data_IF_063590097694
#
_entry.id   IF_063590097694
#
_cell.length_a   1.000
_cell.length_b   1.000
_cell.length_c   1.000
_cell.angle_alpha   90.00
_cell.angle_beta   90.00
_cell.angle_gamma   90.00
#
_symmetry.space_group_name_H-M   'P 1'
#
loop_
_entity.id
_entity.type
_entity.pdbx_description
1 polymer ?
#
# COMPACT_ATOMS: atom_id res chain seq x y z
N UNK A 1 45.39 -11.48 13.03
CA UNK A 1 44.50 -11.99 12.08
C UNK A 1 43.04 -11.05 12.88
N UNK A 2 42.84 -10.41 12.49
CA UNK A 2 41.54 -9.37 12.49
C UNK A 2 40.65 -10.35 11.89
N UNK A 3 39.58 -10.72 12.28
CA UNK A 3 38.32 -11.67 11.60
C UNK A 3 37.84 -10.14 10.93
N UNK A 4 37.57 -10.87 9.36
CA UNK A 4 36.57 -9.52 9.03
C UNK A 4 35.33 -10.17 9.30
N UNK A 5 34.24 -8.85 10.19
CA UNK A 5 33.02 -9.17 10.68
C UNK A 5 31.97 -9.87 9.13
N UNK A 6 31.36 -10.75 8.97
CA UNK A 6 30.48 -11.41 8.00
C UNK A 6 29.35 -10.21 8.34
N UNK A 7 29.11 -9.57 7.40
CA UNK A 7 28.10 -8.76 7.06
C UNK A 7 26.86 -9.64 6.70
N UNK A 8 26.29 -9.66 7.47
CA UNK A 8 24.93 -10.79 6.99
C UNK A 8 24.35 -10.32 5.62
N UNK A 9 24.46 -10.74 4.41
CA UNK A 9 23.43 -10.24 3.56
C UNK A 9 21.86 -10.11 3.58
N UNK A 10 21.96 -8.40 3.31
CA UNK A 10 20.41 -8.00 3.52
C UNK A 10 19.77 -9.21 2.69
N UNK A 11 18.40 -9.36 3.57
CA UNK A 11 17.50 -10.50 3.32
C UNK A 11 15.88 -9.59 3.31
N UNK A 12 14.87 -10.16 2.28
CA UNK A 12 13.65 -9.73 2.07
C UNK A 12 12.88 -10.09 3.21
N UNK A 13 12.63 -9.09 4.51
CA UNK A 13 11.37 -9.31 5.41
C UNK A 13 10.10 -9.49 4.86
N UNK A 14 9.47 -10.70 4.08
CA UNK A 14 8.23 -10.33 3.97
C UNK A 14 7.18 -10.39 5.31
N UNK A 15 6.44 -9.86 4.88
CA UNK A 15 4.99 -8.92 5.44
C UNK A 15 3.75 -9.44 5.08
N UNK A 16 2.71 -9.67 5.03
CA UNK A 16 1.14 -9.28 4.68
C UNK A 16 0.70 -8.55 4.51
N UNK A 17 1.06 -7.04 4.76
CA UNK A 17 0.68 -5.36 4.82
C UNK A 17 0.26 -5.47 3.23
N UNK A 18 1.29 -5.53 2.28
CA UNK A 18 0.92 -5.48 0.58
C UNK A 18 -0.20 -5.95 0.16
N UNK A 19 -0.02 -7.35 0.76
CA UNK A 19 -0.81 -8.01 -0.29
C UNK A 19 -2.61 -7.44 0.36
N UNK A 20 -2.39 -7.54 1.56
CA UNK A 20 -4.38 -6.79 2.22
C UNK A 20 -4.18 -5.25 1.49
N UNK A 21 -3.13 -4.71 1.32
CA UNK A 21 -3.12 -3.40 1.41
C UNK A 21 -4.01 -2.94 -0.23
N UNK A 22 -3.55 -4.42 -1.38
CA UNK A 22 -4.21 -4.55 -2.64
C UNK A 22 -5.50 -5.01 -2.90
N UNK A 23 -5.62 -6.11 -1.92
CA UNK A 23 -6.98 -6.63 -1.86
C UNK A 23 -8.06 -5.27 -1.59
N UNK A 24 -7.47 -5.02 -0.38
CA UNK A 24 -8.22 -3.76 -0.02
C UNK A 24 -8.54 -2.27 -0.89
N UNK A 25 -7.48 -2.24 -1.28
CA UNK A 25 -7.84 -1.08 -2.86
C UNK A 25 -8.51 -1.66 -4.03
N UNK A 26 -8.69 -2.64 -4.22
CA UNK A 26 -9.53 -3.31 -5.16
C UNK A 26 -10.51 -3.65 -4.85
N UNK A 27 -11.09 -3.65 -3.36
CA UNK A 27 -12.68 -3.65 -3.32
C UNK A 27 -13.39 -2.48 -3.95
N UNK A 28 -12.84 -1.16 -3.99
CA UNK A 28 -13.20 -0.22 -4.87
C UNK A 28 -14.30 -0.39 -5.72
N UNK A 29 -14.05 -1.18 -6.85
CA UNK A 29 -14.95 -2.14 -7.45
C UNK A 29 -16.33 -2.53 -7.44
N UNK A 30 -16.43 -2.72 -5.97
CA UNK A 30 -17.71 -3.02 -5.53
C UNK A 30 -18.69 -1.66 -5.25
N UNK A 31 -17.77 -0.83 -4.80
CA UNK A 31 -19.00 0.73 -4.92
C UNK A 31 -19.04 1.26 -6.26
N UNK A 32 -17.99 1.02 -7.45
CA UNK A 32 -18.33 1.21 -8.56
C UNK A 32 -19.35 0.71 -9.01
N UNK A 33 -19.17 -0.77 -8.95
CA UNK A 33 -20.64 -1.67 -9.63
C UNK A 33 -22.06 -1.60 -8.78
N UNK A 34 -21.72 -1.32 -7.33
CA UNK A 34 -22.95 -1.59 -6.82
C UNK A 34 -23.88 -0.26 -6.56
N UNK A 35 -22.89 0.99 -6.77
CA UNK A 35 -23.53 2.31 -6.55
C UNK A 35 -23.94 3.11 -8.47
N UNK A 36 -23.45 2.14 -8.58
CA UNK A 36 -23.00 3.04 -10.55
C UNK A 36 -22.48 4.41 -10.73
N UNK A 37 -21.27 4.02 -9.93
CA UNK A 37 -20.70 5.26 -10.07
C UNK A 37 -20.40 5.86 -11.46
N UNK A 38 -20.49 7.28 -11.63
CA UNK A 38 -19.42 7.80 -13.09
C UNK A 38 -19.50 9.26 -13.16
N UNK A 39 -19.85 10.04 -11.71
CA UNK A 39 -19.60 11.01 -11.74
C UNK A 39 -18.20 11.33 -10.93
N UNK A 40 -17.57 12.31 -10.64
CA UNK A 40 -17.77 13.33 -11.80
C UNK A 40 -17.18 13.15 -13.30
N UNK A 41 -18.22 14.50 -13.70
CA UNK A 41 -18.05 13.85 -15.38
C UNK A 41 -16.75 14.99 -15.82
N UNK A 42 -16.97 16.23 -15.52
CA UNK A 42 -16.23 17.16 -15.80
C UNK A 42 -16.60 18.42 -16.88
N UNK A 43 -15.66 18.99 -16.82
CA UNK A 43 -16.26 20.92 -17.50
C UNK A 43 -16.88 21.18 -19.33
N UNK A 44 -16.32 19.52 -20.41
CA UNK A 44 -17.42 19.08 -21.05
C UNK A 44 -18.54 18.52 -21.13
N UNK A 45 -19.00 17.86 -20.46
CA UNK A 45 -20.29 17.20 -19.76
C UNK A 45 -21.27 18.07 -19.89
N UNK A 46 -22.47 17.53 -20.64
CA UNK A 46 -23.72 18.22 -20.60
C UNK A 46 -24.53 18.37 -19.40
N UNK A 47 -24.88 19.58 -19.32
CA UNK A 47 -26.14 20.07 -18.19
C UNK A 47 -26.79 18.55 -18.00
N UNK A 48 -27.60 18.11 -18.85
CA UNK A 48 -28.51 16.92 -18.85
C UNK A 48 -27.35 15.25 -18.32
N UNK A 49 -26.40 14.99 -18.81
CA UNK A 49 -25.63 13.95 -18.06
C UNK A 49 -25.46 14.44 -16.47
N UNK A 50 -24.74 15.89 -16.41
CA UNK A 50 -24.42 16.00 -14.70
C UNK A 50 -25.92 15.76 -14.13
N UNK A 51 -27.13 16.33 -14.98
CA UNK A 51 -27.97 16.27 -13.75
C UNK A 51 -28.25 14.50 -13.51
N UNK A 52 -28.59 13.64 -14.65
CA UNK A 52 -28.80 12.21 -14.48
C UNK A 52 -27.94 11.96 -13.51
N UNK A 53 -26.20 11.96 -13.65
CA UNK A 53 -25.54 11.03 -12.67
C UNK A 53 -25.53 11.94 -11.22
N UNK A 54 -26.31 12.83 -10.77
CA UNK A 54 -26.18 13.46 -9.65
C UNK A 54 -27.77 13.75 -8.98
N UNK A 55 -28.67 13.51 -9.83
CA UNK A 55 -29.78 13.95 -9.52
C UNK A 55 -30.87 12.67 -8.61
N UNK A 56 -31.37 12.23 -7.87
CA UNK A 56 -31.99 11.14 -6.85
C UNK A 56 -30.69 10.25 -6.58
N UNK A 57 -29.52 10.17 -6.64
CA UNK A 57 -28.62 9.58 -6.69
C UNK A 57 -28.14 9.66 -4.63
N UNK A 58 -28.66 10.33 -4.37
CA UNK A 58 -27.78 11.14 -3.04
C UNK A 58 -26.90 9.79 -2.29
N UNK A 59 -28.42 8.81 -1.65
CA UNK A 59 -27.87 7.72 -1.07
C UNK A 59 -26.80 6.75 -1.65
N UNK A 60 -26.75 6.35 -3.15
CA UNK A 60 -26.10 5.75 -3.66
C UNK A 60 -24.59 6.16 -3.61
N UNK A 61 -24.26 7.40 -3.99
CA UNK A 61 -23.21 8.12 -3.95
C UNK A 61 -23.00 8.32 -3.02
N UNK A 62 -23.18 8.64 -1.83
CA UNK A 62 -23.15 8.78 -0.28
C UNK A 62 -22.78 7.55 0.79
N UNK A 63 -23.19 6.20 0.17
CA UNK A 63 -22.84 4.79 0.64
C UNK A 63 -21.45 4.78 -0.10
N UNK A 64 -21.17 4.83 -1.64
CA UNK A 64 -19.84 4.78 -2.19
C UNK A 64 -18.78 6.01 -1.84
N UNK A 65 -19.26 7.01 -1.82
CA UNK A 65 -18.25 7.32 -0.81
C UNK A 65 -17.76 7.19 0.63
N UNK A 66 -18.99 6.65 0.88
CA UNK A 66 -18.36 6.04 2.51
C UNK A 66 -17.49 4.88 2.10
N UNK A 67 -17.74 4.16 1.48
CA UNK A 67 -17.16 2.86 1.60
C UNK A 67 -15.76 3.29 0.56
N UNK A 68 -15.51 4.23 -0.39
CA UNK A 68 -14.16 4.52 -1.02
C UNK A 68 -13.26 5.27 0.57
N UNK A 69 -13.79 6.05 1.24
CA UNK A 69 -12.91 6.67 2.63
C UNK A 69 -12.33 5.25 3.07
N UNK A 70 -12.69 4.07 3.59
CA UNK A 70 -12.37 2.86 4.10
C UNK A 70 -11.05 2.50 2.89
N UNK A 71 -12.21 1.89 1.90
CA UNK A 71 -11.03 0.90 1.07
C UNK A 71 -9.80 1.60 0.34
N UNK A 72 -9.99 3.14 0.46
CA UNK A 72 -8.76 3.79 -0.44
C UNK A 72 -7.31 3.89 0.48
N UNK A 73 -7.14 3.88 2.00
CA UNK A 73 -6.46 2.87 2.54
C UNK A 73 -5.91 1.98 1.87
N UNK A 74 -6.15 1.18 1.82
CA UNK A 74 -5.09 0.44 0.86
C UNK A 74 -3.95 0.36 0.21
N UNK A 75 -3.70 1.55 -0.59
CA UNK A 75 -2.96 2.33 -0.99
C UNK A 75 -1.67 2.77 -0.07
N UNK A 76 -1.85 3.16 1.20
CA UNK A 76 -1.32 3.27 2.18
C UNK A 76 -1.03 2.20 2.82
N UNK A 77 -1.79 1.10 2.96
CA UNK A 77 -0.95 -0.40 3.47
C UNK A 77 -0.13 -0.57 2.76
N UNK A 78 0.07 -0.48 1.22
CA UNK A 78 0.76 -1.05 0.22
C UNK A 78 1.83 -0.14 0.29
N UNK A 79 2.20 0.87 0.54
CA UNK A 79 3.47 1.49 0.71
C UNK A 79 4.40 1.72 1.83
N UNK A 80 3.37 1.25 2.57
CA UNK A 80 3.62 0.90 4.36
C UNK A 80 4.43 -0.03 4.10
N UNK A 81 3.43 -1.24 3.91
CA UNK A 81 4.04 -2.60 3.71
C UNK A 81 5.56 -2.55 2.98
N UNK A 82 5.92 -1.87 1.64
CA UNK A 82 6.93 -2.14 1.18
C UNK A 82 8.09 -1.68 1.76
N UNK A 83 7.58 -0.34 2.63
CA UNK A 83 8.76 0.39 3.62
C UNK A 83 9.12 -0.70 4.50
N UNK A 84 8.46 -1.55 5.05
CA UNK A 84 8.49 -2.24 6.39
C UNK A 84 9.16 -3.52 6.11
N UNK A 85 9.29 -3.92 4.71
CA UNK A 85 9.85 -4.79 3.91
C UNK A 85 11.18 -4.64 3.66
N UNK A 86 11.66 -3.42 3.41
CA UNK A 86 13.01 -2.70 2.95
C UNK A 86 13.99 -2.19 4.06
N UNK A 87 12.84 -2.17 5.83
CA UNK A 87 13.61 -1.53 6.67
C UNK A 87 14.77 -1.99 6.84
N UNK A 88 14.95 -3.17 7.22
CA UNK A 88 16.16 -4.41 7.21
C UNK A 88 17.76 -3.90 6.10
N UNK A 89 17.31 -3.68 5.38
CA UNK A 89 17.78 -3.69 3.78
C UNK A 89 19.25 -2.83 3.76
N UNK A 90 19.20 -1.90 5.07
CA UNK A 90 20.46 -1.01 4.88
C UNK A 90 20.36 0.18 3.55
N UNK A 91 18.95 0.68 3.08
CA UNK A 91 18.90 0.95 1.58
C UNK A 91 17.87 2.09 2.19
N UNK A 92 18.38 2.98 1.20
CA UNK A 92 17.87 4.75 1.93
C UNK A 92 16.47 5.26 2.22
N UNK A 93 16.00 4.91 3.37
CA UNK A 93 15.02 5.35 4.34
C UNK A 93 14.09 6.57 3.81
N UNK A 94 14.76 7.43 3.25
CA UNK A 94 14.07 8.63 2.63
C UNK A 94 13.44 8.18 1.23
N UNK A 95 13.41 7.90 0.55
CA UNK A 95 12.64 7.12 -0.45
C UNK A 95 11.38 7.09 -0.23
N UNK A 96 11.08 6.01 0.58
CA UNK A 96 10.14 5.23 1.21
C UNK A 96 9.07 6.32 2.36
N UNK A 97 9.86 7.26 2.61
CA UNK A 97 9.43 8.31 3.53
C UNK A 97 9.34 9.39 2.28
N UNK A 98 9.20 10.00 1.19
CA UNK A 98 8.64 10.94 0.42
C UNK A 98 7.68 9.59 -0.40
N UNK A 99 8.04 8.28 -0.21
CA UNK A 99 6.45 7.63 -1.14
C UNK A 99 5.54 7.62 -0.55
N UNK A 100 5.62 7.39 1.67
CA UNK A 100 4.42 7.12 2.19
C UNK A 100 3.63 8.75 1.82
N UNK A 101 4.35 9.46 1.88
CA UNK A 101 3.72 11.27 1.72
C UNK A 101 3.46 11.50 0.90
N UNK A 102 3.41 11.52 -0.02
CA UNK A 102 2.73 11.55 -1.48
C UNK A 102 1.91 10.60 -2.03
N UNK A 103 1.59 9.18 -1.23
CA UNK A 103 0.95 8.69 -1.07
C UNK A 103 -0.13 8.74 -0.49
N UNK A 104 -0.09 9.49 0.81
CA UNK A 104 -1.56 9.73 1.36
C UNK A 104 -2.01 11.50 1.37
N UNK A 105 -0.77 11.83 0.36
CA UNK A 105 -1.27 13.04 -0.52
C UNK A 105 -2.85 12.30 -1.39
N UNK A 106 -2.56 11.67 -2.49
CA UNK A 106 -3.48 11.22 -3.36
C UNK A 106 -4.10 10.72 -3.13
N UNK A 107 -4.18 9.98 -1.72
CA UNK A 107 -5.45 9.24 -1.23
C UNK A 107 -6.18 10.05 -0.58
N UNK A 108 -5.44 11.22 -0.17
CA UNK A 108 -6.51 12.36 0.68
C UNK A 108 -7.28 13.00 -0.05
N UNK A 109 -6.23 13.73 -1.71
CA UNK A 109 -7.27 14.31 -2.26
C UNK A 109 -8.43 13.39 -2.76
N UNK A 110 -8.40 12.22 -3.23
CA UNK A 110 -9.24 10.97 -3.82
C UNK A 110 -10.48 10.79 -2.72
N UNK A 111 -10.35 10.32 -1.09
CA UNK A 111 -10.99 10.98 -0.43
C UNK A 111 -12.11 11.78 -0.39
N UNK A 112 -11.39 13.39 -0.67
CA UNK A 112 -12.13 14.21 -0.69
C UNK A 112 -13.14 14.24 -2.22
N UNK A 113 -12.49 14.39 -2.88
CA UNK A 113 -12.75 14.26 -4.54
C UNK A 113 -14.23 13.14 -4.37
N UNK A 114 -14.13 11.94 -3.51
CA UNK A 114 -15.40 11.54 -3.62
C UNK A 114 -16.61 11.52 -2.52
N UNK A 115 -16.05 13.16 -1.27
CA UNK A 115 -17.19 12.69 -0.36
C UNK A 115 -17.47 14.26 -0.87
N UNK A 116 -17.28 14.98 -1.77
CA UNK A 116 -17.80 16.28 -2.56
C UNK A 116 -19.17 16.09 -3.69
N UNK A 117 -18.90 14.54 -4.40
CA UNK A 117 -19.80 13.72 -4.91
C UNK A 117 -21.37 14.03 -4.40
N UNK A 118 -21.20 13.09 -2.91
CA UNK A 118 -22.95 12.49 -2.13
C UNK A 118 -23.34 14.01 -1.83
N UNK A 119 -22.61 15.77 -1.40
CA UNK A 119 -22.74 16.76 -1.23
C UNK A 119 -23.44 17.13 -2.59
N UNK A 120 -23.04 17.40 -3.26
CA UNK A 120 -23.94 17.63 -4.56
C UNK A 120 -24.96 17.13 -5.19
N UNK A 121 -24.90 15.80 -4.78
CA UNK A 121 -26.32 14.99 -5.18
C UNK A 121 -27.10 15.84 -4.00
N UNK A 122 -27.31 15.82 -2.69
CA UNK A 122 -27.86 16.00 -1.81
C UNK A 122 -28.35 17.44 -2.14
N UNK A 123 -27.21 18.25 -2.23
CA UNK A 123 -27.67 20.45 -2.74
C UNK A 123 -28.75 19.96 -3.80
N UNK A 124 -28.91 18.88 -4.86
CA UNK A 124 -29.23 19.02 -5.97
C UNK A 124 -31.13 18.78 -6.15
N UNK A 125 -31.15 17.45 -4.86
CA UNK A 125 -32.18 17.08 -4.46
C UNK A 125 -33.01 18.33 -3.50
N UNK A 126 -32.23 18.93 -3.08
CA UNK A 126 -32.67 19.80 -1.71
C UNK A 126 -33.06 21.24 -2.87
N UNK A 127 -33.21 21.42 -4.35
CA UNK A 127 -33.90 22.45 -4.67
C UNK A 127 -32.73 23.36 -5.13
N UNK A 128 -31.37 22.67 -4.87
CA UNK A 128 -30.23 23.81 -5.20
C UNK A 128 -29.98 23.56 -6.87
N UNK A 129 -29.09 24.92 -7.35
CA UNK A 129 -29.13 25.00 -8.56
C UNK A 129 -28.23 23.87 -9.24
N UNK A 130 -28.67 23.59 -10.35
CA UNK A 130 -27.50 23.14 -11.43
C UNK A 130 -26.39 23.12 -11.95
N UNK A 131 -26.30 24.42 -12.19
CA UNK A 131 -25.29 25.82 -12.06
C UNK A 131 -23.66 25.23 -11.26
N UNK A 132 -24.66 25.36 -9.60
CA UNK A 132 -23.64 25.02 -8.93
C UNK A 132 -23.17 23.79 -8.84
N UNK A 133 -23.79 22.81 -9.05
CA UNK A 133 -23.61 21.61 -9.32
C UNK A 133 -22.33 21.37 -10.63
N UNK A 134 -22.38 21.72 -12.04
CA UNK A 134 -21.83 21.50 -12.68
C UNK A 134 -20.51 22.38 -12.30
N UNK A 135 -20.22 23.25 -11.79
CA UNK A 135 -19.01 23.96 -10.73
C UNK A 135 -18.39 22.83 -9.99
N UNK A 136 -18.92 21.92 -9.41
CA UNK A 136 -18.49 21.50 -8.50
C UNK A 136 -17.88 20.30 -9.16
N UNK A 137 -18.69 19.79 -9.85
CA UNK A 137 -18.30 18.28 -11.06
C UNK A 137 -17.33 18.84 -11.61
N UNK A 138 -17.20 19.59 -12.75
CA UNK A 138 -15.97 20.00 -13.25
C UNK A 138 -14.67 20.32 -12.33
N UNK A 139 -14.95 21.20 -10.38
CA UNK A 139 -13.44 21.04 -9.82
C UNK A 139 -13.23 19.72 -9.26
N UNK A 140 -14.13 18.82 -9.04
CA UNK A 140 -13.80 17.54 -8.45
C UNK A 140 -13.35 16.45 -9.59
N UNK A 141 -13.91 16.55 -10.82
CA UNK A 141 -12.98 16.16 -11.97
C UNK A 141 -11.46 16.48 -11.74
N UNK A 142 -11.14 17.63 -11.76
CA UNK A 142 -9.91 18.31 -11.92
C UNK A 142 -9.18 17.79 -10.75
N UNK A 143 -9.78 17.56 -9.23
CA UNK A 143 -9.07 17.04 -7.97
C UNK A 143 -8.77 15.56 -8.17
N UNK A 144 -9.80 14.57 -9.03
CA UNK A 144 -9.77 13.06 -9.42
C UNK A 144 -8.46 13.11 -10.42
N UNK A 145 -8.50 14.05 -11.09
CA UNK A 145 -7.15 13.88 -12.09
C UNK A 145 -6.15 14.25 -11.58
N UNK A 146 -5.62 14.55 -10.32
CA UNK A 146 -4.54 15.30 -9.79
C UNK A 146 -4.12 14.03 -8.76
N UNK A 147 -4.88 13.04 -8.39
CA UNK A 147 -4.49 12.32 -7.52
C UNK A 147 -3.34 11.74 -8.63
N UNK A 148 -3.17 11.30 -9.50
CA UNK A 148 -2.23 10.31 -10.39
C UNK A 148 -0.99 11.27 -10.10
N UNK A 149 -0.85 12.28 -10.00
CA UNK A 149 0.36 12.98 -9.59
C UNK A 149 1.18 12.46 -8.50
N UNK A 150 1.04 12.50 -7.34
CA UNK A 150 1.30 12.06 -6.31
C UNK A 150 1.25 10.48 -6.16
N UNK A 151 0.65 9.84 -6.72
CA UNK A 151 0.40 8.26 -6.68
C UNK A 151 1.68 7.70 -7.25
N UNK A 152 1.74 8.45 -8.83
CA UNK A 152 2.58 8.05 -9.54
C UNK A 152 4.37 8.56 -8.97
N UNK A 153 4.33 9.49 -8.33
CA UNK A 153 5.82 10.05 -7.48
C UNK A 153 6.05 8.82 -6.24
N UNK A 154 5.06 8.13 -5.58
CA UNK A 154 4.91 7.47 -4.25
C UNK A 154 5.53 5.90 -4.89
N UNK A 155 4.17 5.73 -6.45
CA UNK A 155 5.10 4.12 -6.98
C UNK A 155 6.66 4.26 -7.26
N UNK A 156 6.97 5.66 -7.58
CA UNK A 156 8.28 5.51 -8.51
C UNK A 156 9.20 5.44 -7.46
N UNK A 157 8.83 6.13 -6.29
CA UNK A 157 10.15 6.41 -5.24
C UNK A 157 10.11 4.97 -4.58
N UNK A 158 9.08 4.10 -4.41
CA UNK A 158 8.95 2.91 -4.15
C UNK A 158 9.80 1.82 -4.91
N UNK A 159 9.37 2.17 -5.90
CA UNK A 159 10.10 1.10 -7.40
C UNK A 159 11.74 1.53 -7.65
N UNK A 160 11.91 2.85 -7.05
CA UNK A 160 13.56 2.94 -7.03
C UNK A 160 14.18 2.34 -5.96
N UNK A 161 13.65 2.59 -4.96
CA UNK A 161 13.66 1.86 -2.89
C UNK A 161 13.89 0.12 -3.60
N UNK A 162 13.11 -0.41 -4.17
CA UNK A 162 13.32 -1.98 -4.23
C UNK A 162 14.24 -2.11 -5.61
N UNK A 163 14.59 -1.77 -6.62
CA UNK A 163 15.45 -1.15 -7.34
C UNK A 163 16.92 -1.24 -7.01
N UNK A 164 17.04 0.12 -5.93
CA UNK A 164 18.11 0.02 -5.08
C UNK A 164 18.67 -0.97 -4.21
N UNK A 165 17.47 -1.48 -3.60
CA UNK A 165 17.85 -2.73 -2.91
C UNK A 165 18.18 -4.00 -3.35
N UNK A 166 18.21 -4.14 -4.18
CA UNK A 166 18.70 -5.72 -4.90
C UNK A 166 17.57 -6.50 -4.52
N UNK A 167 16.44 -6.37 -3.36
CA UNK A 167 15.70 -7.67 -3.18
C UNK A 167 14.70 -8.16 -3.88
N UNK A 168 14.87 -7.09 -4.73
CA UNK A 168 13.12 -7.49 -5.49
C UNK A 168 13.65 -7.86 -7.04
N UNK A 169 12.76 -8.37 -7.89
CA UNK A 169 13.04 -9.01 -9.28
C UNK A 169 12.92 -7.46 -10.08
N UNK A 170 14.23 -7.33 -11.09
CA UNK A 170 14.56 -6.31 -11.82
C UNK A 170 13.19 -5.62 -12.97
N UNK A 171 12.34 -7.05 -13.35
CA UNK A 171 11.30 -6.79 -14.05
C UNK A 171 10.33 -6.38 -13.37
N UNK A 172 10.14 -7.03 -11.65
CA UNK A 172 9.32 -5.73 -11.21
C UNK A 172 9.49 -4.48 -10.73
N UNK A 173 10.52 -4.18 -10.93
CA UNK A 173 10.96 -2.70 -10.34
C UNK A 173 10.52 -2.06 -11.90
N UNK A 174 10.94 -2.18 -13.13
CA UNK A 174 11.21 -1.90 -14.35
C UNK A 174 9.36 -1.29 -14.22
N UNK A 175 8.55 -2.35 -14.00
CA UNK A 175 7.18 -2.07 -13.99
C UNK A 175 6.69 -1.34 -13.23
N UNK A 176 7.24 -1.01 -12.03
CA UNK A 176 6.94 -0.11 -11.28
C UNK A 176 7.13 1.50 -11.72
N UNK A 177 9.01 1.83 -11.93
CA UNK A 177 9.02 2.90 -12.75
C UNK A 177 8.07 3.28 -14.04
N UNK A 178 7.78 2.74 -14.87
CA UNK A 178 7.24 2.85 -16.08
C UNK A 178 5.40 2.83 -15.64
N UNK A 179 4.73 2.54 -14.11
CA UNK A 179 4.07 2.85 -13.77
C UNK A 179 4.00 4.27 -13.25
N UNK A 180 5.05 4.53 -12.23
CA UNK A 180 5.69 5.37 -11.53
C UNK A 180 5.60 6.65 -12.75
N UNK A 181 6.16 7.11 -13.65
CA UNK A 181 6.73 8.08 -14.43
C UNK A 181 5.01 8.03 -14.99
N UNK A 182 4.32 7.27 -15.54
CA UNK A 182 3.30 7.65 -16.19
C UNK A 182 1.96 7.85 -15.76
N UNK A 183 2.01 7.30 -14.07
CA UNK A 183 0.91 8.22 -13.86
C UNK A 183 1.24 9.42 -13.27
N UNK A 184 2.23 9.71 -12.88
CA UNK A 184 3.56 11.48 -12.84
C UNK A 184 2.69 12.25 -13.45
N UNK A 185 3.08 11.61 -14.48
CA UNK A 185 2.74 12.63 -15.99
C UNK A 185 1.29 12.80 -16.32
N UNK A 186 0.45 11.60 -16.12
CA UNK A 186 -1.13 11.80 -16.16
C UNK A 186 -1.43 13.04 -15.35
N UNK A 187 -1.08 12.82 -14.06
CA UNK A 187 -1.16 14.35 -13.39
C UNK A 187 -0.78 15.23 -13.33
N UNK A 188 0.12 15.60 -14.23
CA UNK A 188 0.81 16.83 -14.61
C UNK A 188 0.40 17.07 -16.01
N UNK A 189 -0.29 16.44 -16.84
CA UNK A 189 -1.22 16.54 -18.35
C UNK A 189 -2.33 16.83 -18.18
N UNK A 190 -2.54 16.38 -16.56
CA UNK A 190 -4.25 17.15 -16.39
C UNK A 190 -4.45 18.46 -15.61
N UNK A 191 -3.68 18.78 -15.47
CA UNK A 191 -3.05 20.37 -15.26
C UNK A 191 -3.32 21.36 -16.08
N UNK A 192 -3.13 20.81 -17.59
CA UNK A 192 -3.56 21.73 -18.87
C UNK A 192 -4.55 21.09 -20.16
N UNK A 193 -5.60 21.26 -20.09
CA UNK A 193 -6.51 21.90 -20.71
C UNK A 193 -6.02 21.12 -22.36
N UNK A 194 -4.99 21.72 -22.95
CA UNK A 194 -4.45 21.41 -23.87
C UNK A 194 -3.78 19.70 -24.35
N UNK A 195 -3.84 19.32 -23.63
CA UNK A 195 -3.14 17.66 -23.61
C UNK A 195 -3.85 16.77 -22.27
N UNK A 196 -5.38 16.81 -22.65
CA UNK A 196 -5.74 15.68 -21.56
C UNK A 196 -6.20 14.87 -22.99
N UNK A 197 -5.94 14.57 -24.26
CA UNK A 197 -6.25 13.56 -25.34
C UNK A 197 -5.06 12.71 -25.02
N UNK A 198 -3.59 13.06 -24.63
CA UNK A 198 -2.15 12.57 -24.17
C UNK A 198 -2.66 11.48 -22.83
N UNK A 199 -2.89 12.58 -22.06
CA UNK A 199 -3.22 11.88 -20.61
C UNK A 199 -4.44 10.94 -20.71
N UNK A 200 -4.79 10.50 -21.46
CA UNK A 200 -6.13 9.72 -21.79
C UNK A 200 -5.51 8.46 -22.05
N UNK A 201 -4.65 8.55 -22.96
CA UNK A 201 -3.57 7.46 -24.00
C UNK A 201 -2.79 6.79 -22.46
N UNK A 202 -2.54 7.44 -21.61
CA UNK A 202 -1.79 7.30 -20.24
C UNK A 202 -2.21 6.49 -19.15
N UNK A 203 -3.51 6.29 -19.39
CA UNK A 203 -4.20 5.74 -18.61
C UNK A 203 -3.92 4.29 -18.04
N UNK A 204 -3.29 3.62 -19.32
CA UNK A 204 -2.28 2.25 -19.05
C UNK A 204 -1.62 2.27 -18.22
N UNK A 205 -1.11 3.42 -17.50
CA UNK A 205 -0.04 3.52 -16.22
C UNK A 205 -0.87 3.04 -15.33
N UNK A 206 -1.85 3.03 -15.04
CA UNK A 206 -3.47 2.52 -13.81
C UNK A 206 -2.87 1.45 -13.83
N UNK A 207 -3.49 0.52 -15.16
CA UNK A 207 -3.36 -1.10 -15.28
C UNK A 207 -1.65 -1.51 -14.78
N UNK A 208 -0.83 -0.82 -15.35
CA UNK A 208 0.27 -1.22 -14.90
C UNK A 208 0.52 -1.55 -13.21
N UNK A 209 0.13 -0.28 -13.08
CA UNK A 209 -0.19 0.06 -11.58
C UNK A 209 -0.49 -0.95 -10.57
N UNK A 210 -1.81 -1.80 -10.93
CA UNK A 210 -2.06 -2.85 -10.29
C UNK A 210 -1.79 -3.86 -10.93
N UNK A 211 -0.87 -3.89 -11.68
CA UNK A 211 0.41 -5.38 -12.12
C UNK A 211 1.08 -5.63 -11.06
N UNK A 212 1.63 -4.35 -11.22
CA UNK A 212 3.00 -4.01 -10.24
C UNK A 212 2.53 -4.28 -8.68
N UNK A 213 1.35 -3.61 -7.96
CA UNK A 213 0.71 -3.53 -6.81
C UNK A 213 0.73 -5.32 -6.20
N UNK A 214 0.03 -5.82 -7.24
CA UNK A 214 -0.51 -7.39 -6.78
C UNK A 214 0.81 -8.22 -6.90
N UNK A 215 1.90 -8.23 -8.15
CA UNK A 215 2.94 -9.26 -8.00
C UNK A 215 3.68 -8.64 -6.50
N UNK A 216 3.99 -7.03 -6.15
CA UNK A 216 4.78 -6.87 -4.95
C UNK A 216 3.96 -7.52 -4.00
N UNK A 217 2.56 -7.25 -3.77
CA UNK A 217 1.99 -7.65 -2.49
C UNK A 217 1.83 -9.58 -2.66
N UNK A 218 2.14 -10.43 -3.69
CA UNK A 218 2.72 -11.69 -4.09
C UNK A 218 3.74 -12.31 -3.26
N UNK A 219 4.83 -11.52 -4.10
CA UNK A 219 6.40 -11.76 -3.50
C UNK A 219 6.36 -11.14 -2.19
N UNK A 220 5.93 -10.07 -1.70
CA UNK A 220 6.03 -10.14 0.05
C UNK A 220 5.31 -11.43 0.41
N UNK A 221 4.30 -11.37 0.17
CA UNK A 221 3.40 -12.69 1.09
C UNK A 221 4.61 -13.95 1.22
N UNK A 222 4.64 -14.21 0.16
CA UNK A 222 5.77 -15.39 -0.23
C UNK A 222 7.15 -15.67 0.44
N UNK A 223 7.64 -14.49 1.06
CA UNK A 223 8.61 -14.55 1.86
C UNK A 223 8.52 -14.47 3.40
N UNK A 224 7.35 -14.07 3.38
CA UNK A 224 7.07 -14.62 5.03
C UNK A 224 6.62 -15.93 5.36
N UNK A 225 6.50 -16.83 4.73
CA UNK A 225 6.21 -18.10 4.89
C UNK A 225 7.65 -18.94 4.79
N UNK A 226 8.61 -18.60 4.41
CA UNK A 226 9.66 -19.07 4.37
C UNK A 226 10.82 -18.50 6.00
N UNK A 227 10.01 -19.47 7.12
CA UNK A 227 10.95 -19.63 8.54
C UNK A 227 12.13 -20.40 8.06
N UNK A 228 13.60 -19.85 8.14
CA UNK A 228 14.26 -21.12 8.37
C UNK A 228 14.55 -21.74 9.37
N UNK A 229 13.65 -22.84 9.73
CA UNK A 229 13.77 -23.30 11.04
C UNK A 229 12.79 -24.58 10.83
N UNK A 230 12.75 -25.38 10.47
CA UNK A 230 12.27 -26.66 10.84
C UNK A 230 12.97 -27.83 9.77
N UNK A 231 14.64 -27.26 9.76
CA UNK A 231 15.66 -28.37 8.67
C UNK A 231 15.26 -29.36 10.63
N UNK A 232 14.53 -30.14 10.73
CA UNK A 232 14.15 -31.38 12.01
C UNK A 232 15.48 -32.09 11.59
N UNK A 233 16.44 -31.93 12.39
CA UNK A 233 17.90 -32.61 12.13
C UNK A 233 17.65 -33.84 12.74
N UNK A 234 17.07 -34.77 12.32
CA UNK A 234 16.77 -35.94 12.74
C UNK A 234 17.23 -36.63 12.31
N UNK A 235 18.74 -36.50 11.42
CA UNK A 235 19.43 -37.24 10.70
C UNK A 235 20.62 -37.65 11.62
N UNK A 236 20.50 -38.87 12.82
CA UNK A 236 21.56 -39.25 13.45
C UNK A 236 22.03 -40.14 12.44
N UNK A 237 23.23 -39.81 12.36
CA UNK A 237 24.12 -41.38 11.53
C UNK A 237 24.57 -41.62 12.61
N UNK A 238 24.09 -42.88 12.22
CA UNK A 238 24.47 -44.76 13.29
C UNK A 238 25.82 -44.42 13.90
N UNK A 239 27.09 -43.82 13.31
CA UNK A 239 28.43 -44.09 13.99
C UNK A 239 28.73 -42.99 14.93
N UNK A 240 28.01 -42.50 15.89
CA UNK A 240 28.49 -42.05 16.95
C UNK A 240 27.89 -42.74 18.72
N UNK A 241 27.11 -43.79 18.18
CA UNK A 241 26.84 -44.39 18.60
C UNK A 241 27.69 -45.89 20.11
N UNK A 242 28.76 -45.48 19.35
CA UNK A 242 30.14 -46.33 20.36
C UNK A 242 30.94 -45.69 20.93
N UNK A 243 31.25 -46.13 22.05
CA UNK A 243 31.85 -45.66 23.62
C UNK A 243 31.08 -44.39 24.22
N UNK A 244 30.16 -44.69 24.85
CA UNK A 244 29.99 -43.55 26.10
C UNK A 244 30.10 -44.74 27.00
N UNK A 245 31.54 -44.44 28.21
CA UNK A 245 31.48 -45.44 29.44
C UNK A 245 30.36 -45.35 29.84
N UNK A 246 29.55 -46.17 30.68
CA UNK A 246 28.91 -46.31 31.62
C UNK A 246 29.73 -45.52 32.91
N UNK A 247 29.20 -44.29 33.22
CA UNK A 247 29.13 -43.79 34.59
C UNK A 247 28.46 -44.35 35.34
N UNK A 248 28.33 -44.90 36.30
CA UNK A 248 27.79 -45.15 37.62
C UNK A 248 27.10 -44.09 38.74
N UNK A 249 26.06 -44.48 39.04
CA UNK A 249 25.43 -43.95 40.21
C UNK A 249 25.11 -42.44 40.70
N UNK A 250 23.90 -42.56 40.93
CA UNK A 250 23.38 -41.69 42.47
C UNK A 250 23.19 -40.55 42.35
N UNK A 251 21.98 -40.14 41.96
CA UNK A 251 20.65 -39.05 42.96
C UNK A 251 21.46 -38.07 44.03
N UNK A 252 21.04 -36.99 44.19
CA UNK A 252 19.42 -36.74 44.60
C UNK A 252 18.55 -35.69 43.84
N UNK A 253 17.32 -35.43 43.53
CA UNK A 253 16.05 -35.03 43.84
C UNK A 253 16.83 -33.41 44.80
N UNK A 254 16.21 -32.14 43.78
CA UNK A 254 15.88 -31.38 44.12
C UNK A 254 14.90 -30.57 43.56
N UNK A 255 13.78 -30.62 43.77
CA UNK A 255 11.88 -29.23 43.09
C UNK A 255 11.64 -28.92 44.38
N UNK A 256 10.88 -27.93 44.42
CA UNK A 256 11.19 -26.35 43.93
C UNK A 256 11.14 -25.65 45.07
N UNK A 257 11.37 -24.78 45.07
CA UNK A 257 11.29 -23.29 45.87
C UNK A 257 10.28 -22.25 44.93
N UNK A 258 9.25 -22.01 45.62
CA UNK A 258 8.23 -21.45 45.02
C UNK A 258 8.56 -19.66 45.66
N UNK A 259 8.36 -18.35 45.55
CA UNK A 259 7.58 -17.27 46.20
C UNK A 259 8.50 -16.10 46.84
N UNK A 260 7.99 -14.81 46.09
CA UNK A 260 8.23 -13.54 46.17
C UNK A 260 9.53 -13.57 45.58
N UNK A 261 9.65 -11.69 45.19
CA UNK A 261 8.91 -10.38 45.22
C UNK A 261 9.82 -9.95 46.12
N UNK A 262 10.56 -8.71 45.37
CA UNK A 262 11.32 -7.18 45.85
C UNK A 262 13.16 -7.38 45.01
N UNK A 263 12.84 -6.01 45.27
CA UNK A 263 14.15 -5.27 44.45
C UNK A 263 15.17 -5.23 44.88
N UNK A 264 16.29 -5.09 44.46
CA UNK A 264 17.16 -3.86 44.89
C UNK A 264 17.33 -2.87 43.47
N UNK A 265 16.93 -1.75 43.63
CA UNK A 265 17.23 -0.37 42.60
C UNK A 265 18.55 0.27 43.40
N UNK A 266 19.26 0.68 42.55
CA UNK A 266 20.34 1.35 42.74
C UNK A 266 19.53 2.93 43.43
N UNK A 267 20.74 3.53 44.12
CA UNK A 267 20.50 4.85 44.62
C UNK A 267 20.55 6.00 43.77
N UNK A 268 20.11 6.83 43.31
CA UNK A 268 20.85 8.42 42.58
C UNK A 268 21.05 8.79 43.64
N UNK A 269 22.48 9.67 43.02
CA UNK A 269 23.06 10.43 43.49
C UNK A 269 22.45 11.69 44.41
#
# INVERSE_FOLDING_TARGET
>A
MTATPVTARPVLVGNRLVLAGSVLYLLEWVAIFAASVDVPLGAEASTADVTSGYAGHTTALGWASGWFSVVLLGRLLIVTGIRSALADSGRPRHLMDVAVLAMGVSVAIEITTYAVVPGAAWYLDHGGSIDTVRALDAATFTMNNAIFGPLGVAVLCSAAAMWSSGLFPRVLCVLGVLAGVGNALVGLMFSAPAVTGIAEMLRVAVVLFWGWMLWTGVLCWSRTTRVPGTTTRGGLTPQQRGKMPRADRRTPTVVPCALTGYRCRPPPS
#
